data_IF_298051993300
#
_entry.id   IF_298051993300
#
_cell.length_a   1.000
_cell.length_b   1.000
_cell.length_c   1.000
_cell.angle_alpha   90.00
_cell.angle_beta   90.00
_cell.angle_gamma   90.00
#
_symmetry.space_group_name_H-M   'P 1'
#
loop_
_entity.id
_entity.type
_entity.pdbx_description
1 polymer ?
#
# COMPACT_ATOMS: atom_id res chain seq x y z
N UNK A 1 -29.73 7.08 3.09
CA UNK A 1 -29.21 6.27 2.35
C UNK A 1 -29.05 4.83 3.10
N UNK A 2 -29.98 4.00 2.92
CA UNK A 2 -29.42 2.70 3.23
C UNK A 2 -27.85 2.29 3.46
N UNK A 3 -27.24 2.35 4.08
CA UNK A 3 -25.57 1.24 4.29
C UNK A 3 -25.48 -0.10 3.24
N UNK A 4 -26.45 -0.73 3.76
CA UNK A 4 -25.77 -2.22 2.87
C UNK A 4 -25.87 -1.44 1.10
N UNK A 5 -26.94 -1.08 1.02
CA UNK A 5 -26.82 -0.63 -0.69
C UNK A 5 -25.55 0.24 -0.72
N UNK A 6 -25.49 1.89 0.06
CA UNK A 6 -24.13 2.13 -0.59
C UNK A 6 -23.09 1.29 -0.84
N UNK A 7 -22.67 0.52 0.30
CA UNK A 7 -21.61 -0.13 -0.10
C UNK A 7 -21.87 -1.71 -0.92
N UNK A 8 -22.90 -1.93 -1.12
CA UNK A 8 -22.95 -2.44 -2.47
C UNK A 8 -22.53 -1.78 -4.14
N UNK A 9 -22.87 -0.98 -3.64
CA UNK A 9 -23.07 -0.07 -5.34
C UNK A 9 -20.78 0.16 -5.28
N UNK A 10 -20.83 0.94 -3.92
CA UNK A 10 -19.40 1.38 -4.10
C UNK A 10 -18.27 0.33 -4.01
N UNK A 11 -18.80 -1.16 -4.15
CA UNK A 11 -17.89 -2.43 -3.72
C UNK A 11 -17.98 -2.77 -5.87
N UNK A 12 -19.64 -2.59 -6.68
CA UNK A 12 -19.41 -2.89 -7.70
C UNK A 12 -18.95 -1.79 -8.87
N UNK A 13 -18.88 -0.57 -7.91
CA UNK A 13 -18.18 0.33 -9.04
C UNK A 13 -16.87 -0.64 -9.11
N UNK A 14 -15.59 -0.41 -7.68
CA UNK A 14 -14.29 -1.00 -7.11
C UNK A 14 -13.96 -2.20 -8.48
N UNK A 15 -14.59 -2.73 -8.16
CA UNK A 15 -14.19 -4.34 -9.42
C UNK A 15 -14.14 -4.15 -10.44
N UNK A 16 -15.01 -2.95 -10.88
CA UNK A 16 -14.36 -2.54 -12.59
C UNK A 16 -13.34 -1.27 -12.63
N UNK A 17 -13.56 -0.59 -11.62
CA UNK A 17 -12.58 1.03 -11.76
C UNK A 17 -11.18 1.00 -10.42
N UNK A 18 -10.98 -0.09 -10.11
CA UNK A 18 -9.97 -0.25 -9.17
C UNK A 18 -8.40 0.14 -9.55
N UNK A 19 -7.95 1.14 -9.34
CA UNK A 19 -6.34 1.37 -9.61
C UNK A 19 -5.45 0.25 -9.65
N UNK A 20 -4.70 -0.39 -10.48
CA UNK A 20 -3.41 -1.22 -10.29
C UNK A 20 -2.54 -0.83 -9.71
N UNK A 21 -2.55 -0.89 -8.28
CA UNK A 21 -1.15 -0.11 -7.29
C UNK A 21 -0.88 -1.20 -6.36
N UNK A 22 0.93 -2.13 -6.69
CA UNK A 22 1.39 -2.78 -6.26
C UNK A 22 0.75 -3.19 -4.96
N UNK A 23 0.92 -2.46 -3.83
CA UNK A 23 0.92 -2.25 -2.50
C UNK A 23 -1.02 -3.42 -2.54
N UNK A 24 -2.02 -3.37 -3.33
CA UNK A 24 -2.86 -4.14 -3.90
C UNK A 24 -3.37 -5.33 -4.70
N UNK A 25 -1.76 -5.40 -4.87
CA UNK A 25 -1.90 -6.70 -5.73
C UNK A 25 -2.05 -8.04 -4.64
N UNK A 26 -2.52 -9.08 -5.00
CA UNK A 26 -2.51 -10.38 -4.33
C UNK A 26 -1.53 -10.90 -3.48
N UNK A 27 -0.13 -10.73 -3.82
CA UNK A 27 0.94 -11.20 -3.34
C UNK A 27 1.27 -9.90 -2.27
N UNK A 28 0.77 -8.85 -1.75
CA UNK A 28 1.22 -7.84 -1.20
C UNK A 28 1.31 -8.22 -0.03
N UNK A 29 2.20 -8.12 0.49
CA UNK A 29 2.34 -8.85 2.18
C UNK A 29 1.59 -7.95 3.49
N UNK A 30 1.73 -8.33 4.14
CA UNK A 30 1.44 -7.18 5.76
C UNK A 30 2.60 -5.94 5.68
N UNK A 31 3.25 -6.12 5.51
CA UNK A 31 4.67 -5.15 5.69
C UNK A 31 4.39 -4.43 4.58
N UNK A 32 4.59 -4.71 3.11
CA UNK A 32 4.23 -3.85 1.87
C UNK A 32 2.80 -3.20 1.74
N UNK A 33 1.72 -3.39 2.30
CA UNK A 33 0.81 -2.60 2.76
C UNK A 33 1.01 -1.45 3.35
N UNK A 34 1.46 -1.94 4.79
CA UNK A 34 1.94 -0.80 5.94
C UNK A 34 2.76 0.01 5.42
N UNK A 35 4.54 -0.22 4.75
CA UNK A 35 5.05 0.83 4.48
C UNK A 35 4.33 1.65 3.56
N UNK A 36 3.36 1.28 2.58
CA UNK A 36 2.67 1.90 1.72
C UNK A 36 1.73 3.00 1.97
N UNK A 37 0.89 2.52 3.32
CA UNK A 37 0.20 3.39 4.25
C UNK A 37 1.09 4.47 5.17
N UNK A 38 2.28 4.39 5.09
CA UNK A 38 2.89 5.38 5.99
C UNK A 38 3.64 6.34 5.00
N UNK A 39 4.02 5.87 3.92
CA UNK A 39 4.35 7.34 2.41
C UNK A 39 3.10 7.68 1.97
N UNK A 40 2.27 7.41 1.97
CA UNK A 40 1.20 8.32 1.31
C UNK A 40 0.46 8.75 2.21
N UNK A 41 0.60 9.18 3.81
CA UNK A 41 -0.17 10.30 4.63
C UNK A 41 -0.02 11.25 4.06
N UNK A 42 1.40 12.04 3.03
CA UNK A 42 1.44 13.01 2.85
C UNK A 42 1.85 13.42 1.62
N UNK A 43 2.12 12.27 0.95
CA UNK A 43 2.30 12.10 -0.65
C UNK A 43 1.52 11.31 -1.57
N UNK A 44 1.30 11.99 -2.91
CA UNK A 44 0.46 11.52 -3.85
C UNK A 44 1.68 10.14 -4.79
N UNK A 45 0.64 9.04 -4.89
CA UNK A 45 0.59 7.74 -5.50
C UNK A 45 2.17 7.96 -6.22
N UNK A 46 2.11 8.89 -7.13
CA UNK A 46 3.12 9.01 -8.19
C UNK A 46 4.19 9.03 -7.52
N UNK A 47 4.57 9.57 -6.89
CA UNK A 47 5.98 10.44 -6.09
C UNK A 47 6.46 8.73 -4.88
N UNK A 48 5.25 7.83 -4.87
CA UNK A 48 5.66 6.72 -3.89
C UNK A 48 5.77 5.85 -4.24
N UNK A 49 5.41 5.18 -5.81
CA UNK A 49 5.50 4.02 -6.70
C UNK A 49 7.21 3.73 -6.36
N UNK A 50 7.91 4.42 -6.82
CA UNK A 50 9.23 4.23 -6.86
C UNK A 50 10.23 4.15 -5.44
N UNK A 51 10.20 4.81 -4.55
CA UNK A 51 10.42 4.90 -2.89
C UNK A 51 10.01 3.54 -2.23
N UNK A 52 8.94 2.81 -3.13
CA UNK A 52 8.02 2.10 -1.99
C UNK A 52 8.50 0.65 -2.50
N UNK A 53 8.80 0.36 -3.92
CA UNK A 53 9.67 -0.20 -4.42
C UNK A 53 11.35 -1.06 -3.95
N UNK A 54 11.41 0.38 -3.66
CA UNK A 54 13.48 0.40 -3.17
C UNK A 54 13.08 0.11 -1.79
N UNK A 55 12.01 0.23 -0.99
CA UNK A 55 12.57 0.27 0.64
C UNK A 55 11.70 -1.29 0.56
N UNK A 56 10.94 -1.98 0.13
CA UNK A 56 10.49 -3.87 0.00
C UNK A 56 12.07 -3.94 -0.60
N UNK A 57 12.70 -3.93 -1.50
CA UNK A 57 13.74 -4.50 -2.06
C UNK A 57 15.21 -4.92 -0.84
N UNK A 58 15.16 -3.32 -0.28
CA UNK A 58 16.01 -3.06 0.86
C UNK A 58 16.12 -3.48 2.48
N UNK A 59 14.38 -3.60 2.57
CA UNK A 59 13.91 -4.25 4.03
C UNK A 59 12.92 -5.06 3.89
N UNK A 60 12.89 -6.37 2.93
CA UNK A 60 11.63 -6.93 2.10
C UNK A 60 10.90 -7.21 3.73
N UNK A 61 11.35 -7.43 5.42
CA UNK A 61 10.70 -7.87 6.28
C UNK A 61 10.91 -6.76 7.07
N UNK A 62 9.77 -6.50 8.38
CA UNK A 62 9.81 -5.72 9.43
C UNK A 62 10.89 -5.54 9.94
N UNK A 63 11.71 -7.06 10.58
CA UNK A 63 12.94 -7.60 11.22
C UNK A 63 14.28 -6.79 10.44
N UNK A 64 13.85 -7.09 9.04
CA UNK A 64 15.62 -6.51 8.25
C UNK A 64 15.54 -5.28 8.29
N UNK A 65 14.49 -4.05 8.24
CA UNK A 65 14.08 -2.69 8.85
C UNK A 65 15.00 -2.54 10.14
N UNK A 66 14.16 -3.46 11.36
CA UNK A 66 14.66 -3.14 12.72
C UNK A 66 16.09 -3.67 12.81
N UNK A 67 16.55 -4.27 11.90
CA UNK A 67 18.25 -4.58 12.14
C UNK A 67 19.43 -3.63 11.71
N UNK A 68 18.82 -2.55 11.05
CA UNK A 68 19.67 -1.51 10.69
C UNK A 68 19.86 -0.39 11.90
N UNK A 69 21.07 0.40 11.80
CA UNK A 69 20.48 1.79 13.01
C UNK A 69 20.38 2.62 12.35
N UNK A 70 19.88 3.32 13.47
CA UNK A 70 18.81 4.63 13.21
C UNK A 70 19.61 5.61 12.53
N UNK A 71 19.71 6.19 11.24
CA UNK A 71 20.31 7.31 10.96
C UNK A 71 21.07 7.18 9.86
N UNK A 72 21.42 5.97 8.77
CA UNK A 72 22.03 6.31 7.63
C UNK A 72 21.58 7.79 6.66
#
# INVERSE_FOLDING_TARGET
>A
MDRTRLAGVVIAWYDRHARDLPWRAPDATPWAVMVSEFMLQQTPVSRVLGPWREWLRRWPTPSALAAEPVGE
#
